data_IF_971435259117
#
_entry.id   IF_971435259117
#
_cell.length_a   1.000
_cell.length_b   1.000
_cell.length_c   1.000
_cell.angle_alpha   90.00
_cell.angle_beta   90.00
_cell.angle_gamma   90.00
#
_symmetry.space_group_name_H-M   'P 1'
#
loop_
_entity.id
_entity.type
_entity.pdbx_description
1 polymer ?
#
# COMPACT_ATOMS: atom_id res chain seq x y z
N UNK A 1 -29.12 18.00 14.83
CA UNK A 1 -29.18 17.60 13.87
C UNK A 1 -30.05 16.32 14.00
N UNK A 2 -31.46 16.38 13.58
CA UNK A 2 -32.47 15.34 13.67
C UNK A 2 -32.05 13.98 12.97
N UNK A 3 -32.84 13.04 14.19
CA UNK A 3 -31.96 11.63 14.05
C UNK A 3 -32.01 10.94 12.10
N UNK A 4 -33.32 11.57 11.88
CA UNK A 4 -33.57 10.76 10.87
C UNK A 4 -32.77 11.67 9.28
N UNK A 5 -32.17 12.87 9.44
CA UNK A 5 -31.09 13.24 8.94
C UNK A 5 -29.92 12.68 9.09
N UNK A 6 -29.61 12.26 10.47
CA UNK A 6 -28.39 11.27 10.60
C UNK A 6 -28.21 10.05 9.94
N UNK A 7 -29.32 9.24 9.96
CA UNK A 7 -29.72 8.36 9.58
C UNK A 7 -28.95 8.00 8.36
N UNK A 8 -30.17 9.13 7.03
CA UNK A 8 -29.82 9.65 5.42
C UNK A 8 -28.37 9.42 5.38
N UNK A 9 -27.35 10.10 6.14
CA UNK A 9 -26.57 10.84 5.84
C UNK A 9 -25.32 9.59 6.52
N UNK A 10 -25.62 8.87 7.54
CA UNK A 10 -24.61 7.64 7.77
C UNK A 10 -24.78 6.70 6.69
N UNK A 11 -25.61 6.35 6.14
CA UNK A 11 -26.29 5.48 4.96
C UNK A 11 -25.94 5.95 4.09
N UNK A 12 -26.04 6.62 3.56
CA UNK A 12 -25.40 7.77 2.18
C UNK A 12 -23.73 7.58 2.48
N UNK A 13 -22.92 7.55 3.61
CA UNK A 13 -21.55 7.69 3.18
C UNK A 13 -21.28 6.51 3.52
N UNK A 14 -21.62 5.49 3.91
CA UNK A 14 -21.36 4.23 4.11
C UNK A 14 -21.71 3.52 2.40
N UNK A 15 -22.67 4.39 2.10
CA UNK A 15 -23.16 3.28 0.77
C UNK A 15 -24.08 2.25 0.98
N UNK A 16 -24.85 2.06 2.65
CA UNK A 16 -25.29 0.66 3.24
C UNK A 16 -26.82 1.43 3.31
N UNK A 17 -28.09 0.47 3.29
CA UNK A 17 -28.74 0.83 3.40
C UNK A 17 -29.27 0.52 5.06
N UNK A 18 -30.01 1.81 5.91
CA UNK A 18 -30.51 1.78 7.32
C UNK A 18 -31.29 0.91 7.29
N UNK A 19 -31.68 -0.21 8.38
CA UNK A 19 -32.58 -1.69 8.80
C UNK A 19 -32.95 -0.87 10.03
N UNK A 20 -34.38 -0.71 10.06
CA UNK A 20 -35.07 -0.40 11.78
C UNK A 20 -35.16 -1.46 12.10
N UNK A 21 -35.02 -1.53 13.35
CA UNK A 21 -35.53 -2.79 14.34
C UNK A 21 -35.77 -3.17 15.27
N UNK A 22 -37.11 -2.02 14.99
CA UNK A 22 -38.32 -1.80 15.58
C UNK A 22 -38.01 -1.49 17.12
N UNK A 23 -39.36 -2.13 18.04
CA UNK A 23 -39.27 -2.80 19.14
C UNK A 23 -38.67 -3.77 19.63
N UNK A 24 -37.97 -3.51 20.66
CA UNK A 24 -37.52 -2.78 21.64
C UNK A 24 -36.34 -1.50 21.54
N UNK A 25 -36.08 -1.98 20.89
CA UNK A 25 -34.71 -0.53 20.81
C UNK A 25 -35.13 0.51 20.05
N UNK A 26 -35.91 0.54 18.63
CA UNK A 26 -36.30 1.36 17.97
C UNK A 26 -35.03 2.19 17.65
N UNK A 27 -33.86 1.12 17.25
CA UNK A 27 -32.29 1.70 16.54
C UNK A 27 -32.94 1.30 15.29
N UNK A 28 -31.74 1.95 14.41
CA UNK A 28 -31.60 1.67 12.64
C UNK A 28 -30.08 1.20 13.02
N UNK A 29 -29.85 0.18 12.46
CA UNK A 29 -28.22 -0.60 12.05
C UNK A 29 -28.31 -0.34 10.61
N UNK A 30 -26.86 0.65 10.63
CA UNK A 30 -26.33 0.90 9.30
C UNK A 30 -24.87 0.52 9.08
N UNK A 31 -24.78 -1.11 8.66
CA UNK A 31 -23.71 -1.62 8.53
C UNK A 31 -23.49 -1.81 10.19
N UNK A 32 -21.91 -1.21 9.80
CA UNK A 32 -21.37 -1.91 11.33
C UNK A 32 -21.53 -0.95 12.47
N UNK A 33 -22.68 -0.04 12.51
CA UNK A 33 -22.77 0.97 13.63
C UNK A 33 -24.39 0.54 13.61
N UNK A 34 -24.70 1.94 14.80
CA UNK A 34 -26.35 1.32 15.63
C UNK A 34 -26.42 3.15 15.75
N UNK A 35 -27.88 3.38 15.06
CA UNK A 35 -28.07 5.21 15.40
C UNK A 35 -29.65 4.31 16.54
N UNK A 36 -29.22 4.83 17.76
CA UNK A 36 -30.26 4.79 18.82
C UNK A 36 -31.13 5.98 18.60
N UNK A 37 -32.45 5.49 19.56
CA UNK A 37 -33.50 6.55 19.86
C UNK A 37 -33.22 7.36 19.72
N UNK A 38 -31.67 7.87 20.73
CA UNK A 38 -31.64 9.25 21.51
C UNK A 38 -31.06 10.01 20.17
N UNK A 39 -30.71 8.83 18.90
CA UNK A 39 -30.26 9.85 17.83
C UNK A 39 -28.39 9.71 18.12
N UNK A 40 -27.77 8.75 19.22
CA UNK A 40 -26.28 8.25 19.39
C UNK A 40 -25.89 7.37 18.08
N UNK A 41 -24.76 7.37 18.05
CA UNK A 41 -24.39 6.23 17.20
C UNK A 41 -23.20 5.25 18.25
N UNK A 42 -23.26 4.19 17.96
CA UNK A 42 -22.63 2.93 18.59
C UNK A 42 -22.19 2.26 17.14
N UNK A 43 -20.98 1.90 17.61
CA UNK A 43 -19.96 0.82 16.93
C UNK A 43 -20.33 -0.33 17.48
N UNK A 44 -19.88 -1.26 16.97
CA UNK A 44 -20.03 -2.99 16.81
C UNK A 44 -19.42 -3.46 18.38
N UNK A 45 -18.38 -3.03 19.13
CA UNK A 45 -17.88 -2.55 20.52
C UNK A 45 -19.03 -1.65 21.21
N UNK A 46 -20.00 -1.02 20.89
CA UNK A 46 -21.16 -0.38 21.99
C UNK A 46 -20.61 1.05 22.45
N UNK A 47 -19.32 1.67 21.46
CA UNK A 47 -18.87 2.42 21.73
C UNK A 47 -19.54 4.00 20.99
N UNK A 48 -19.74 5.16 21.70
CA UNK A 48 -20.35 6.15 20.85
C UNK A 48 -19.45 6.77 20.06
N UNK A 49 -20.02 7.23 18.94
CA UNK A 49 -19.30 8.07 18.26
C UNK A 49 -19.99 8.72 17.82
N UNK A 50 -19.06 9.95 16.74
CA UNK A 50 -19.40 11.13 16.13
C UNK A 50 -20.10 10.57 14.55
N UNK A 51 -20.59 11.37 14.39
CA UNK A 51 -20.65 11.24 12.29
C UNK A 51 -19.17 12.19 12.27
N UNK A 52 -18.57 12.74 12.16
CA UNK A 52 -17.39 13.53 11.96
C UNK A 52 -15.86 12.57 12.29
N UNK A 53 -16.11 11.79 13.17
CA UNK A 53 -15.25 10.57 13.29
C UNK A 53 -15.68 9.09 12.32
N UNK A 54 -16.45 9.23 12.11
CA UNK A 54 -17.01 8.73 10.84
C UNK A 54 -16.73 8.70 9.34
N UNK A 55 -17.17 10.32 9.55
CA UNK A 55 -16.82 10.40 7.69
C UNK A 55 -15.61 10.87 7.70
N UNK A 56 -14.73 11.18 8.85
CA UNK A 56 -13.31 11.71 8.56
C UNK A 56 -12.93 10.44 9.29
N UNK A 57 -12.33 8.89 8.12
CA UNK A 57 -11.83 7.52 9.20
C UNK A 57 -10.88 8.77 9.61
N UNK A 58 -10.71 8.33 10.86
CA UNK A 58 -9.39 9.02 12.12
C UNK A 58 -8.00 8.14 11.09
N UNK A 59 -7.31 9.03 10.30
CA UNK A 59 -6.09 8.73 9.80
C UNK A 59 -5.21 8.65 10.55
N UNK A 60 -5.80 8.08 11.64
CA UNK A 60 -4.64 7.32 12.67
C UNK A 60 -4.88 5.96 12.92
N UNK A 61 -5.66 5.54 11.51
CA UNK A 61 -4.67 4.16 10.94
C UNK A 61 -3.16 4.54 10.76
N UNK A 62 -2.17 4.80 12.02
CA UNK A 62 -0.93 4.80 11.71
C UNK A 62 -0.99 3.69 10.72
N UNK A 63 -0.23 4.40 8.95
CA UNK A 63 -0.13 2.96 7.97
C UNK A 63 1.25 2.50 8.63
N UNK A 64 1.75 1.82 9.03
CA UNK A 64 2.72 0.50 9.76
C UNK A 64 3.07 0.43 8.21
N UNK A 65 4.00 1.46 7.96
CA UNK A 65 5.07 1.43 7.03
C UNK A 65 5.64 -0.07 7.02
N UNK A 66 5.46 -1.26 6.36
CA UNK A 66 5.80 -2.82 6.27
C UNK A 66 6.96 -2.65 5.78
N UNK A 67 8.01 -2.93 6.20
CA UNK A 67 9.27 -3.81 5.24
C UNK A 67 9.34 -5.11 5.05
N UNK A 68 9.49 -5.68 3.40
CA UNK A 68 9.34 -6.88 3.35
C UNK A 68 10.95 -7.19 2.57
N UNK A 69 11.86 -7.97 3.25
CA UNK A 69 12.96 -7.95 3.01
C UNK A 69 13.48 -9.45 2.51
N UNK A 70 13.85 -9.61 1.02
CA UNK A 70 14.80 -10.92 0.62
C UNK A 70 15.82 -10.69 0.93
N UNK A 71 16.69 -12.00 0.81
CA UNK A 71 17.59 -12.30 0.11
C UNK A 71 18.89 -12.08 -0.88
N UNK A 72 19.62 -11.17 -0.67
CA UNK A 72 20.41 -10.72 -1.94
C UNK A 72 21.00 -11.96 -2.61
N UNK A 73 21.28 -13.15 -1.74
CA UNK A 73 22.03 -14.11 -2.26
C UNK A 73 21.25 -14.87 -3.72
N UNK A 74 22.87 -15.20 -4.64
CA UNK A 74 22.24 -15.37 -5.69
C UNK A 74 21.99 -14.42 -6.98
N UNK A 75 21.89 -13.20 -6.55
CA UNK A 75 21.61 -12.27 -7.53
C UNK A 75 22.90 -11.90 -7.90
N UNK A 76 22.76 -11.43 -9.00
CA UNK A 76 23.74 -10.84 -10.07
C UNK A 76 23.91 -9.54 -9.93
N UNK A 77 24.50 -8.96 -11.02
CA UNK A 77 24.66 -7.63 -11.28
C UNK A 77 23.42 -7.55 -12.71
N UNK A 78 23.12 -8.35 -13.35
CA UNK A 78 22.52 -8.62 -14.44
C UNK A 78 20.35 -8.86 -13.86
N UNK A 79 20.41 -9.52 -12.47
CA UNK A 79 19.15 -9.62 -11.89
C UNK A 79 19.01 -8.60 -11.13
N UNK A 80 20.06 -8.09 -10.64
CA UNK A 80 19.09 -6.40 -9.59
C UNK A 80 19.07 -5.75 -11.21
N UNK A 81 19.72 -5.14 -11.91
CA UNK A 81 18.92 -4.21 -13.20
C UNK A 81 17.57 -4.85 -13.74
N UNK A 82 17.38 -6.21 -13.79
CA UNK A 82 16.29 -6.47 -14.24
C UNK A 82 15.06 -6.10 -13.10
N UNK A 83 15.42 -6.31 -12.03
CA UNK A 83 14.50 -6.04 -10.54
C UNK A 83 14.45 -4.29 -10.72
N UNK A 84 15.44 -3.56 -10.74
CA UNK A 84 14.58 -2.18 -11.22
C UNK A 84 14.47 -1.82 -12.16
N UNK A 85 14.59 -2.54 -13.07
CA UNK A 85 13.78 -1.76 -14.66
C UNK A 85 12.15 -2.74 -14.55
N UNK A 86 12.18 -3.54 -14.00
CA UNK A 86 10.47 -4.14 -13.81
C UNK A 86 9.72 -3.27 -12.63
N UNK A 87 10.28 -3.03 -11.54
CA UNK A 87 9.70 -2.06 -10.93
C UNK A 87 9.43 -0.31 -11.34
N UNK A 88 10.91 -0.09 -12.10
CA UNK A 88 10.58 1.11 -12.60
C UNK A 88 8.96 1.49 -13.64
N UNK A 89 9.14 0.12 -14.94
CA UNK A 89 8.29 -0.20 -15.99
C UNK A 89 6.86 -0.13 -14.99
N UNK A 90 6.73 -0.72 -14.18
CA UNK A 90 5.57 -1.10 -13.39
C UNK A 90 5.27 -0.04 -12.28
N UNK A 91 6.05 1.25 -11.96
CA UNK A 91 6.03 2.25 -10.88
C UNK A 91 4.32 2.53 -11.12
N UNK A 92 3.73 2.81 -12.08
CA UNK A 92 2.37 3.87 -12.38
C UNK A 92 1.06 2.84 -11.54
N UNK A 93 2.06 1.25 -11.82
CA UNK A 93 -0.02 0.74 -10.78
C UNK A 93 1.19 -0.12 -9.68
N UNK A 94 2.44 0.50 -8.92
CA UNK A 94 2.87 0.03 -7.39
C UNK A 94 2.10 1.76 -6.58
N UNK A 95 2.58 2.39 -7.26
CA UNK A 95 2.02 4.11 -7.42
C UNK A 95 0.63 3.73 -6.59
N UNK A 96 0.01 3.25 -8.08
CA UNK A 96 -1.69 3.35 -7.49
C UNK A 96 -2.14 2.49 -6.84
N UNK A 97 -1.68 1.07 -6.21
CA UNK A 97 -1.76 -0.43 -5.19
C UNK A 97 -0.92 0.18 -3.86
N UNK A 98 -0.17 1.31 -3.60
CA UNK A 98 0.80 1.35 -2.27
C UNK A 98 -0.13 2.73 -2.15
N UNK A 99 -0.75 3.47 -2.61
CA UNK A 99 -1.00 4.72 -2.79
C UNK A 99 0.06 6.36 -2.53
N UNK A 100 1.37 5.82 -3.13
CA UNK A 100 2.53 6.23 -3.08
C UNK A 100 2.65 7.42 -4.01
N UNK A 101 3.09 8.80 -3.23
CA UNK A 101 3.09 9.70 -3.78
C UNK A 101 4.20 9.88 -4.95
N UNK A 102 5.42 10.17 -3.96
CA UNK A 102 6.75 10.00 -4.62
C UNK A 102 7.16 8.50 -5.43
N UNK A 103 8.06 9.17 -6.48
CA UNK A 103 9.22 8.33 -7.21
C UNK A 103 9.64 7.43 -6.46
N UNK A 104 9.46 5.76 -6.83
CA UNK A 104 10.39 4.97 -6.30
C UNK A 104 11.63 5.04 -6.97
N UNK A 105 11.40 5.31 -8.29
CA UNK A 105 12.84 5.16 -9.04
C UNK A 105 13.09 5.92 -10.29
N UNK A 106 14.20 6.80 -9.77
CA UNK A 106 14.17 7.94 -10.80
C UNK A 106 14.82 7.21 -12.23
N UNK A 107 14.57 8.01 -13.27
CA UNK A 107 14.96 7.56 -14.41
C UNK A 107 15.93 7.42 -14.93
N UNK A 108 16.82 8.60 -14.34
CA UNK A 108 18.39 8.74 -14.24
C UNK A 108 19.12 7.44 -13.81
N UNK A 109 18.80 6.83 -12.55
CA UNK A 109 19.25 6.28 -12.15
C UNK A 109 19.40 4.65 -13.01
N UNK A 110 18.03 4.83 -13.90
CA UNK A 110 18.07 3.06 -14.67
C UNK A 110 18.95 3.33 -15.89
N UNK A 111 19.65 4.91 -16.11
CA UNK A 111 20.06 5.19 -17.32
C UNK A 111 21.47 4.69 -16.80
N UNK A 112 21.96 4.98 -15.61
CA UNK A 112 23.49 4.67 -14.94
C UNK A 112 23.93 3.06 -14.72
N UNK A 113 22.68 2.96 -14.31
CA UNK A 113 23.28 1.55 -14.18
C UNK A 113 22.96 0.64 -15.03
N UNK A 114 22.51 0.91 -16.69
CA UNK A 114 22.65 0.02 -17.46
C UNK A 114 23.88 -0.46 -18.37
N UNK A 115 24.91 0.60 -18.22
CA UNK A 115 25.88 0.47 -18.84
C UNK A 115 27.14 -0.18 -17.01
N UNK A 116 26.97 -0.79 -16.36
CA UNK A 116 27.29 -0.97 -14.99
C UNK A 116 27.55 -2.72 -15.04
N UNK A 117 28.56 -3.83 -15.48
CA UNK A 117 28.54 -4.64 -15.17
C UNK A 117 28.97 -5.74 -13.40
N UNK A 118 29.43 -5.01 -12.97
CA UNK A 118 29.76 -5.12 -11.42
C UNK A 118 28.28 -4.85 -10.66
N UNK A 119 28.06 -6.13 -9.71
CA UNK A 119 27.36 -5.80 -8.57
C UNK A 119 27.24 -4.90 -7.59
N UNK A 120 28.54 -4.76 -7.20
CA UNK A 120 29.14 -3.64 -6.02
C UNK A 120 28.88 -2.56 -6.58
N UNK A 121 29.71 -2.00 -7.97
CA UNK A 121 29.46 -0.41 -8.13
C UNK A 121 27.98 0.08 -8.41
N UNK A 122 27.28 -1.16 -9.09
CA UNK A 122 25.50 -1.20 -8.82
C UNK A 122 24.43 -0.64 -7.33
N UNK A 123 25.10 -1.29 -6.65
CA UNK A 123 24.56 -1.17 -5.35
C UNK A 123 25.18 -0.01 -4.69
N UNK A 124 26.22 0.30 -5.18
CA UNK A 124 26.62 2.40 -4.34
C UNK A 124 26.24 2.72 -5.01
N UNK A 125 25.48 2.38 -6.36
CA UNK A 125 25.29 3.82 -7.29
C UNK A 125 23.69 3.84 -6.98
N UNK A 126 22.77 2.78 -6.37
CA UNK A 126 21.67 3.24 -5.70
C UNK A 126 21.53 3.58 -4.73
N UNK A 127 22.64 2.88 -3.66
CA UNK A 127 22.53 3.80 -2.44
C UNK A 127 22.79 5.16 -2.16
N UNK A 128 23.58 5.46 -3.29
CA UNK A 128 23.96 6.90 -3.48
C UNK A 128 23.00 8.00 -4.18
N UNK A 129 21.97 7.24 -4.78
CA UNK A 129 20.93 7.73 -5.24
C UNK A 129 19.55 7.61 -4.48
N UNK A 130 19.52 7.34 -3.20
CA UNK A 130 18.90 7.23 -2.42
C UNK A 130 17.34 6.49 -3.16
N UNK A 131 17.22 5.88 -3.30
CA UNK A 131 16.16 4.99 -4.05
C UNK A 131 14.90 4.91 -3.40
N UNK A 132 14.10 5.21 -3.50
CA UNK A 132 13.14 5.61 -2.33
C UNK A 132 12.25 4.39 -2.61
N UNK A 133 11.72 3.64 -1.49
CA UNK A 133 11.36 2.22 -1.21
C UNK A 133 12.23 0.95 -1.44
N UNK A 134 13.69 1.17 -1.80
CA UNK A 134 13.90 0.09 -2.11
C UNK A 134 15.34 0.28 -1.27
N UNK A 135 15.89 -1.06 -0.93
CA UNK A 135 16.86 -0.59 -0.34
C UNK A 135 18.07 -1.76 -0.18
N UNK A 136 19.34 -1.98 -0.30
CA UNK A 136 20.25 -3.17 -0.70
C UNK A 136 21.36 -2.93 0.48
N UNK A 137 21.03 -3.54 1.90
CA UNK A 137 21.59 -3.30 2.80
C UNK A 137 21.60 -4.57 3.52
N UNK A 138 22.81 -5.18 4.62
CA UNK A 138 23.23 -6.11 4.99
C UNK A 138 22.57 -7.56 4.27
N UNK A 139 23.05 -7.19 2.88
CA UNK A 139 23.04 -8.59 1.83
C UNK A 139 21.10 -9.11 1.78
N UNK A 140 20.42 -7.81 1.67
CA UNK A 140 19.40 -8.03 1.52
C UNK A 140 18.63 -6.99 0.67
N UNK A 141 17.30 -7.41 -0.14
CA UNK A 141 17.14 -6.57 -0.79
C UNK A 141 15.19 -6.33 0.06
N UNK A 142 15.40 -5.20 0.50
CA UNK A 142 14.42 -4.11 1.39
C UNK A 142 13.09 -3.39 0.55
N UNK A 143 11.79 -4.16 0.11
CA UNK A 143 11.05 -2.99 -0.39
C UNK A 143 10.26 -2.40 0.90
N UNK A 144 10.20 -1.39 1.16
CA UNK A 144 9.69 -0.47 2.29
C UNK A 144 8.68 0.30 1.97
N UNK A 145 7.99 0.13 1.05
CA UNK A 145 7.07 1.03 0.05
C UNK A 145 5.28 0.15 0.77
N UNK A 146 5.38 -0.96 1.37
CA UNK A 146 4.25 -1.63 1.66
C UNK A 146 3.23 -1.04 2.56
N UNK A 147 1.77 -1.44 2.45
CA UNK A 147 0.70 -0.76 3.15
C UNK A 147 -0.29 -2.06 2.48
N UNK A 148 -0.88 -2.68 3.41
CA UNK A 148 -2.08 -3.45 3.50
C UNK A 148 -1.67 -4.81 3.38
N UNK A 149 -2.63 -5.99 2.72
CA UNK A 149 -2.18 -7.38 2.72
C UNK A 149 -0.85 -7.80 2.47
N UNK A 150 -0.16 -7.93 3.31
CA UNK A 150 1.52 -8.41 3.67
C UNK A 150 1.37 -9.93 2.62
N UNK A 151 0.31 -10.65 2.22
CA UNK A 151 0.35 -12.35 1.96
C UNK A 151 0.56 -11.72 0.46
N UNK A 152 -0.65 -11.08 -0.04
CA UNK A 152 -0.57 -10.76 -1.51
C UNK A 152 1.06 -9.47 -1.80
N UNK A 153 1.22 -9.01 -0.83
CA UNK A 153 1.99 -7.76 -1.14
C UNK A 153 3.73 -8.45 -1.26
N UNK A 154 3.96 -9.89 -0.20
CA UNK A 154 4.97 -10.91 -0.21
C UNK A 154 4.76 -11.69 -1.22
N UNK A 155 3.82 -12.36 -1.79
CA UNK A 155 3.97 -13.11 -3.33
C UNK A 155 4.29 -12.36 -4.51
N UNK A 156 3.56 -10.84 -4.77
CA UNK A 156 3.79 -10.30 -5.57
C UNK A 156 5.58 -10.02 -6.18
N UNK A 157 6.23 -9.68 -4.59
CA UNK A 157 7.79 -9.66 -4.57
C UNK A 157 8.35 -10.71 -4.85
N UNK A 158 7.69 -11.57 -4.04
CA UNK A 158 8.50 -13.01 -4.36
C UNK A 158 8.93 -13.38 -5.96
N UNK A 159 7.09 -13.16 -6.52
CA UNK A 159 7.25 -13.22 -8.16
C UNK A 159 8.22 -12.23 -9.12
N UNK A 160 8.60 -10.87 -8.63
CA UNK A 160 9.30 -9.88 -8.81
C UNK A 160 10.86 -10.33 -8.76
N UNK A 161 11.30 -10.96 -7.97
CA UNK A 161 12.56 -10.98 -7.75
C UNK A 161 13.35 -12.40 -8.68
N UNK A 162 11.93 -13.68 -8.20
CA UNK A 162 12.16 -14.65 -9.19
C UNK A 162 12.79 -14.54 -10.04
N UNK A 163 11.54 -13.62 -11.10
CA UNK A 163 11.63 -13.32 -12.34
C UNK A 163 12.45 -12.70 -12.77
N UNK A 164 13.55 -11.70 -11.97
CA UNK A 164 14.16 -10.94 -12.59
C UNK A 164 15.12 -11.77 -12.37
N UNK A 165 15.68 -12.85 -11.65
CA UNK A 165 16.96 -13.63 -11.50
C UNK A 165 16.80 -14.23 -13.24
N UNK A 166 15.44 -14.84 -13.15
CA UNK A 166 15.31 -15.78 -14.75
C UNK A 166 15.57 -14.97 -15.90
N UNK A 167 15.30 -13.85 -16.07
CA UNK A 167 15.37 -13.28 -17.14
C UNK A 167 16.82 -13.17 -17.80
N UNK A 168 17.18 -13.65 -18.65
CA UNK A 168 18.58 -13.21 -19.55
C UNK A 168 18.88 -11.58 -19.75
N UNK A 169 17.47 -10.57 -19.91
CA UNK A 169 17.80 -9.11 -19.56
C UNK A 169 16.35 -8.21 -19.91
N UNK A 170 16.55 -7.45 -19.09
CA UNK A 170 14.59 -6.71 -19.53
C UNK A 170 15.68 -4.82 -20.22
N UNK A 171 15.06 -4.51 -20.97
CA UNK A 171 14.76 -3.37 -21.17
C UNK A 171 13.64 -2.31 -20.71
N UNK A 172 14.42 -1.50 -20.13
CA UNK A 172 12.54 -0.39 -19.60
C UNK A 172 12.35 -0.01 -20.99
N UNK A 173 10.40 -0.28 -21.01
CA UNK A 173 10.01 0.41 -22.22
C UNK A 173 9.66 1.38 -21.98
N UNK A 174 10.38 2.49 -23.11
CA UNK A 174 10.05 3.69 -23.04
C UNK A 174 8.86 3.65 -23.36
N UNK A 175 7.66 4.10 -22.86
CA UNK A 175 6.52 4.53 -23.02
C UNK A 175 6.37 5.84 -22.81
#
# INVERSE_FOLDING_TARGET
MDRKELVKDLSQHLGVKAKYLGVPSFAYEIGDFTVTREGKILNKAGDEMTLDEIKEPSLEEEFVQIEIAFPLEGHDARSIKNLLNMVYSKEPLIKKAYALEETIIEKELIGDISSLENLDEILSLINENNCKGISFEDEKITFNFIKGDIKISSEFLSLLIKKAKELKHTTSRQV
#
